data_IF_645743219835
#
_entry.id   IF_645743219835
#
_cell.length_a   1.000
_cell.length_b   1.000
_cell.length_c   1.000
_cell.angle_alpha   90.00
_cell.angle_beta   90.00
_cell.angle_gamma   90.00
#
_symmetry.space_group_name_H-M   'P 1'
#
loop_
_entity.id
_entity.type
_entity.pdbx_description
1 polymer ?
#
# COMPACT_ATOMS: atom_id res chain seq x y z
N UNK A 1 4.68 -17.80 -13.05
CA UNK A 1 3.51 -18.92 -13.60
C UNK A 1 2.73 -17.80 -15.45
N UNK A 2 3.55 -18.99 -16.59
CA UNK A 2 3.15 -17.35 -17.49
C UNK A 2 1.63 -17.06 -17.97
N UNK A 3 0.65 -18.39 -17.34
CA UNK A 3 -0.59 -17.90 -17.01
C UNK A 3 -0.90 -17.00 -16.29
N UNK A 4 0.18 -16.55 -15.11
CA UNK A 4 -0.59 -15.64 -14.09
C UNK A 4 -0.53 -14.11 -14.67
N UNK A 5 0.84 -14.16 -15.93
CA UNK A 5 0.78 -12.56 -16.42
C UNK A 5 -0.17 -12.20 -17.30
N UNK A 6 -0.95 -13.25 -18.05
CA UNK A 6 -1.79 -13.04 -18.95
C UNK A 6 -2.61 -12.25 -18.23
N UNK A 7 -3.34 -12.72 -16.94
CA UNK A 7 -4.52 -12.34 -15.96
C UNK A 7 -3.46 -10.83 -15.92
N UNK A 8 -2.67 -10.49 -15.87
CA UNK A 8 -2.53 -8.85 -15.88
C UNK A 8 -2.58 -7.98 -17.09
N UNK A 9 -3.26 -7.59 -17.94
CA UNK A 9 -3.85 -6.85 -18.29
C UNK A 9 -4.08 -5.77 -17.94
N UNK A 10 -3.87 -4.69 -18.88
CA UNK A 10 -3.78 -3.09 -18.78
C UNK A 10 -5.00 -2.76 -17.67
N UNK A 11 -6.19 -3.14 -17.95
CA UNK A 11 -7.73 -3.30 -17.24
C UNK A 11 -7.18 -3.91 -15.85
N UNK A 12 -6.98 -5.06 -15.64
CA UNK A 12 -6.66 -5.73 -14.32
C UNK A 12 -5.88 -4.79 -13.79
N UNK A 13 -4.29 -4.20 -14.12
CA UNK A 13 -3.43 -3.47 -13.65
C UNK A 13 -4.28 -2.07 -12.91
N UNK A 14 -5.00 -1.71 -13.85
CA UNK A 14 -5.57 -0.25 -13.30
C UNK A 14 -6.28 -0.68 -12.59
N UNK A 15 -7.48 -1.66 -12.30
CA UNK A 15 -7.97 -2.42 -11.04
C UNK A 15 -7.28 -2.56 -9.65
N UNK A 16 -6.06 -2.79 -9.96
CA UNK A 16 -5.10 -3.04 -8.83
C UNK A 16 -4.61 -1.64 -8.27
N UNK A 17 -3.97 -0.55 -9.35
CA UNK A 17 -3.51 0.33 -9.12
C UNK A 17 -4.68 0.79 -8.14
N UNK A 18 -6.07 1.58 -9.01
CA UNK A 18 -7.38 2.05 -7.77
C UNK A 18 -7.12 1.37 -6.18
N UNK A 19 -6.58 0.13 -6.70
CA UNK A 19 -7.37 -0.35 -5.21
C UNK A 19 -6.33 -0.27 -3.81
N UNK A 20 -4.87 0.13 -4.59
CA UNK A 20 -3.84 -0.22 -3.73
C UNK A 20 -4.04 1.65 -3.47
N UNK A 21 -4.32 2.37 -4.08
CA UNK A 21 -4.62 4.07 -3.81
C UNK A 21 -5.83 3.82 -2.79
N UNK A 22 -6.79 3.32 -2.60
CA UNK A 22 -8.21 3.19 -2.01
C UNK A 22 -7.04 2.79 -0.65
N UNK A 23 -6.44 1.88 -0.80
CA UNK A 23 -5.80 0.94 0.66
C UNK A 23 -4.84 2.29 1.23
N UNK A 24 -3.97 2.96 0.19
CA UNK A 24 -3.39 4.23 0.77
C UNK A 24 -4.34 5.52 1.32
N UNK A 25 -5.24 5.71 0.71
CA UNK A 25 -6.20 6.52 1.16
C UNK A 25 -6.71 6.15 2.62
N UNK A 26 -7.29 4.98 2.54
CA UNK A 26 -7.74 4.79 3.86
C UNK A 26 -6.88 4.24 4.85
N UNK A 27 -5.40 4.18 4.78
CA UNK A 27 -4.25 4.16 5.60
C UNK A 27 -4.20 5.62 6.39
N UNK A 28 -3.99 6.73 5.31
CA UNK A 28 -3.51 7.74 5.64
C UNK A 28 -4.96 9.07 5.91
N UNK A 29 -6.22 8.52 5.62
CA UNK A 29 -7.47 9.66 6.05
C UNK A 29 -8.51 8.66 7.11
N UNK A 30 -8.75 7.75 5.87
CA UNK A 30 -9.68 7.17 7.03
C UNK A 30 -9.76 5.74 8.00
N UNK A 31 -8.75 5.80 8.35
CA UNK A 31 -8.35 4.77 9.22
C UNK A 31 -8.67 5.67 10.48
N UNK A 32 -8.37 4.82 12.28
CA UNK A 32 -9.01 5.98 13.36
C UNK A 32 -7.70 6.16 13.68
N UNK A 33 -6.02 6.00 12.86
CA UNK A 33 -4.83 5.85 13.29
C UNK A 33 -4.49 6.48 11.96
N UNK A 34 -3.78 7.60 11.55
CA UNK A 34 -2.70 7.27 10.75
C UNK A 34 -1.60 6.93 9.81
N UNK A 35 -1.77 5.96 9.53
CA UNK A 35 -0.63 5.28 9.17
C UNK A 35 0.06 5.50 7.96
N UNK A 36 1.94 5.49 7.98
CA UNK A 36 2.67 5.87 6.83
C UNK A 36 3.14 4.32 6.88
N UNK A 37 3.18 3.72 5.86
CA UNK A 37 3.50 2.77 5.39
C UNK A 37 4.82 2.83 5.10
N UNK A 38 5.92 3.69 4.80
CA UNK A 38 7.88 3.89 4.17
C UNK A 38 8.02 2.97 3.27
N UNK A 39 7.44 1.45 2.83
CA UNK A 39 8.26 0.82 2.07
C UNK A 39 7.06 0.73 1.10
N UNK A 40 6.18 1.38 0.57
CA UNK A 40 5.49 0.78 -0.17
C UNK A 40 6.20 0.22 -1.48
N UNK A 41 5.66 -0.46 -2.27
CA UNK A 41 6.18 -1.41 -3.39
C UNK A 41 5.85 -2.11 -4.41
N UNK A 42 5.67 -2.79 -5.19
CA UNK A 42 5.08 -3.60 -6.02
C UNK A 42 5.25 -5.20 -5.31
N UNK A 43 6.76 -5.80 -4.58
CA UNK A 43 6.51 -6.83 -3.94
C UNK A 43 5.78 -6.81 -2.43
N UNK A 44 5.19 -5.62 -2.10
CA UNK A 44 4.46 -5.79 -0.95
C UNK A 44 3.35 -5.43 -1.17
N UNK A 45 2.48 -5.54 -2.36
CA UNK A 45 1.52 -5.53 -2.61
C UNK A 45 0.94 -6.86 -3.07
N UNK A 46 0.01 -7.46 -2.28
CA UNK A 46 -0.33 -8.74 -2.94
C UNK A 46 -1.73 -9.09 -3.18
N UNK A 47 -1.87 -9.94 -3.91
CA UNK A 47 -2.98 -10.17 -4.53
C UNK A 47 -3.64 -11.41 -3.95
N UNK A 48 -5.17 -11.62 -3.98
CA UNK A 48 -5.89 -12.44 -3.38
C UNK A 48 -6.45 -13.51 -4.28
N UNK A 49 -7.19 -13.98 -4.00
CA UNK A 49 -7.79 -15.24 -4.99
C UNK A 49 -8.51 -14.68 -5.90
N UNK A 50 -9.46 -13.60 -6.08
CA UNK A 50 -10.28 -12.25 -6.77
C UNK A 50 -9.48 -11.36 -7.47
N UNK A 51 -8.19 -11.18 -7.31
CA UNK A 51 -7.03 -10.28 -8.11
C UNK A 51 -7.21 -9.01 -7.49
N UNK A 52 -7.68 -9.02 -6.05
CA UNK A 52 -7.99 -7.17 -5.50
C UNK A 52 -6.65 -7.50 -4.30
N UNK A 53 -6.44 -6.26 -4.81
CA UNK A 53 -4.75 -6.04 -3.93
C UNK A 53 -4.98 -5.94 -2.25
N UNK A 54 -3.67 -6.35 -1.90
CA UNK A 54 -3.99 -5.92 -0.38
C UNK A 54 -2.13 -5.31 0.14
N UNK A 55 -2.43 -4.14 0.63
CA UNK A 55 -1.05 -3.74 1.04
C UNK A 55 -0.19 -4.57 2.25
N UNK A 56 0.62 -4.99 2.34
CA UNK A 56 1.60 -5.59 3.31
C UNK A 56 2.84 -5.79 3.51
N UNK A 57 3.37 -6.17 4.92
CA UNK A 57 4.40 -5.57 5.19
C UNK A 57 4.98 -4.14 5.70
N UNK A 58 3.74 -3.80 7.12
CA UNK A 58 4.08 -2.91 7.86
C UNK A 58 5.14 -2.86 8.88
N UNK A 59 6.14 -3.69 8.70
CA UNK A 59 7.38 -3.47 9.35
C UNK A 59 8.30 -2.39 9.65
N UNK A 60 7.99 -1.38 8.49
CA UNK A 60 8.36 -0.15 8.44
C UNK A 60 7.23 0.58 9.11
N UNK A 61 6.09 0.42 9.65
CA UNK A 61 4.86 1.15 9.03
C UNK A 61 5.10 2.39 10.76
N UNK A 62 4.59 3.59 10.64
CA UNK A 62 4.54 4.74 11.86
C UNK A 62 3.20 5.15 11.97
N UNK A 63 2.78 5.71 13.40
CA UNK A 63 1.56 6.37 13.83
C UNK A 63 2.17 7.84 13.63
N UNK A 64 0.80 8.34 12.90
CA UNK A 64 1.23 9.70 13.27
C UNK A 64 -0.24 10.44 14.22
N UNK A 65 -0.31 11.49 14.82
CA UNK A 65 -1.22 11.76 15.21
C UNK A 65 -2.21 12.74 14.08
N UNK A 66 -3.54 12.39 14.41
CA UNK A 66 -4.18 13.09 12.93
C UNK A 66 -4.29 14.75 12.83
N UNK A 67 -3.34 15.61 13.63
CA UNK A 67 -3.47 16.94 13.52
C UNK A 67 -1.69 17.22 12.92
N UNK A 68 -0.92 16.36 12.91
CA UNK A 68 0.39 16.47 12.20
C UNK A 68 0.58 15.87 10.72
N UNK A 69 0.59 16.87 9.91
CA UNK A 69 1.01 16.87 8.42
C UNK A 69 2.18 16.56 7.69
N UNK A 70 3.44 16.91 9.04
CA UNK A 70 4.54 16.44 9.05
C UNK A 70 5.49 15.85 10.07
N UNK A 71 6.46 14.55 9.85
CA UNK A 71 7.26 13.96 10.66
C UNK A 71 8.43 14.20 10.51
N UNK A 72 9.39 14.33 11.38
CA UNK A 72 10.65 13.90 11.28
C UNK A 72 11.02 12.92 11.51
N UNK A 73 11.61 12.33 11.01
CA UNK A 73 12.13 10.57 11.07
C UNK A 73 13.59 10.92 11.15
N UNK A 74 14.17 10.58 12.06
CA UNK A 74 15.64 10.40 12.37
C UNK A 74 16.58 8.96 12.23
N UNK A 75 15.85 8.13 11.66
CA UNK A 75 16.01 6.70 11.19
C UNK A 75 15.79 6.48 9.54
N UNK A 76 16.49 6.55 8.66
CA UNK A 76 16.54 6.42 7.39
C UNK A 76 15.80 4.83 7.33
N UNK A 77 14.54 5.10 6.64
CA UNK A 77 13.64 3.06 6.53
C UNK A 77 12.94 3.19 5.12
N UNK A 78 12.95 2.03 4.87
CA UNK A 78 12.75 1.75 3.31
C UNK A 78 13.79 0.45 2.73
N UNK A 79 13.41 0.54 1.45
CA UNK A 79 14.37 -0.82 1.11
C UNK A 79 14.89 0.10 -0.60
#
# INVERSE_FOLDING_TARGET
NPTKRALLGWPARMDIIMGVARGLLYLHEDSRLKVIHRDLKASNILLDEQMKPKISDFGMATLFANDQTHAITTRVAGT
#
